data_IF_961293274129
#
_entry.id   IF_961293274129
#
_cell.length_a   1.000
_cell.length_b   1.000
_cell.length_c   1.000
_cell.angle_alpha   90.00
_cell.angle_beta   90.00
_cell.angle_gamma   90.00
#
_symmetry.space_group_name_H-M   'P 1'
#
loop_
_entity.id
_entity.type
_entity.pdbx_description
1 polymer ?
#
# COMPACT_ATOMS: atom_id res chain seq x y z
N UNK A 1 75.80 57.20 -41.26
CA UNK A 1 74.83 55.90 -42.08
C UNK A 1 73.61 55.30 -41.49
N UNK A 2 72.37 55.97 -42.29
CA UNK A 2 71.24 55.86 -42.05
C UNK A 2 70.61 53.94 -41.79
N UNK A 3 69.84 53.95 -41.09
CA UNK A 3 68.55 52.88 -41.83
C UNK A 3 67.79 53.02 -40.23
N UNK A 4 66.57 54.00 -41.04
CA UNK A 4 65.43 54.22 -40.20
C UNK A 4 64.01 52.81 -40.48
N UNK A 5 64.06 52.01 -40.20
CA UNK A 5 63.16 51.18 -40.89
C UNK A 5 61.74 51.61 -40.33
N UNK A 6 60.73 51.88 -41.55
CA UNK A 6 59.57 52.72 -41.67
C UNK A 6 58.53 51.88 -41.20
N UNK A 7 57.73 51.85 -40.60
CA UNK A 7 56.61 50.52 -40.54
C UNK A 7 56.14 51.36 -40.42
N UNK A 8 54.86 51.27 -41.56
CA UNK A 8 53.80 51.50 -42.32
C UNK A 8 52.43 50.69 -41.50
N UNK A 9 51.89 51.67 -40.56
CA UNK A 9 50.67 50.91 -39.99
C UNK A 9 49.55 51.17 -40.79
N UNK A 10 48.77 49.66 -40.96
CA UNK A 10 47.84 49.34 -41.60
C UNK A 10 46.58 50.00 -40.89
N UNK A 11 45.78 51.17 -41.15
CA UNK A 11 44.32 52.02 -40.90
C UNK A 11 43.45 50.41 -40.99
N UNK A 12 43.22 49.53 -39.96
CA UNK A 12 42.08 48.83 -40.58
C UNK A 12 40.60 49.14 -39.39
N UNK A 13 40.00 49.57 -40.74
CA UNK A 13 38.52 49.86 -40.29
C UNK A 13 37.41 49.13 -39.37
N UNK A 14 36.91 50.19 -38.39
CA UNK A 14 36.47 49.74 -37.12
C UNK A 14 34.87 49.14 -37.57
N UNK A 15 34.42 49.01 -39.11
CA UNK A 15 33.33 48.20 -39.22
C UNK A 15 33.00 47.38 -39.84
N UNK A 16 34.01 46.05 -38.91
CA UNK A 16 33.60 44.68 -38.95
C UNK A 16 33.64 43.85 -37.67
N UNK A 17 33.25 44.15 -37.03
CA UNK A 17 32.75 43.43 -35.63
C UNK A 17 31.48 42.59 -35.77
N UNK A 18 31.59 41.89 -37.03
CA UNK A 18 30.38 40.40 -36.96
C UNK A 18 31.51 39.32 -37.64
N UNK A 19 32.03 39.36 -36.73
CA UNK A 19 33.76 37.96 -36.57
C UNK A 19 32.36 36.57 -36.66
N UNK A 20 32.51 35.91 -37.97
CA UNK A 20 32.21 35.12 -38.57
C UNK A 20 32.70 33.90 -37.47
N UNK A 21 32.29 33.22 -36.30
CA UNK A 21 32.66 32.75 -35.54
C UNK A 21 32.56 30.91 -36.41
N UNK A 22 33.47 30.52 -37.24
CA UNK A 22 33.67 29.32 -37.51
C UNK A 22 33.36 28.23 -36.07
N UNK A 23 32.49 27.54 -36.21
CA UNK A 23 32.08 26.44 -34.55
C UNK A 23 32.96 25.51 -35.37
N UNK A 24 33.71 24.78 -33.59
CA UNK A 24 34.78 24.01 -33.74
C UNK A 24 34.53 23.16 -34.21
N UNK A 25 36.12 22.09 -35.27
CA UNK A 25 35.68 20.76 -35.33
C UNK A 25 34.95 20.03 -34.91
N UNK A 26 35.13 20.09 -33.55
CA UNK A 26 34.08 19.08 -32.72
C UNK A 26 32.91 19.53 -32.79
N UNK A 27 32.28 21.07 -32.56
CA UNK A 27 31.01 20.62 -32.79
C UNK A 27 30.35 20.38 -34.01
N UNK A 28 31.03 20.38 -35.55
CA UNK A 28 30.82 19.42 -36.65
C UNK A 28 30.50 18.28 -36.49
N UNK A 29 31.58 17.48 -36.11
CA UNK A 29 31.41 16.22 -36.02
C UNK A 29 30.27 15.81 -35.13
N UNK A 30 29.55 16.19 -34.12
CA UNK A 30 28.75 16.06 -33.37
C UNK A 30 27.23 15.93 -33.98
N UNK A 31 27.03 17.71 -34.73
CA UNK A 31 25.48 17.80 -35.31
C UNK A 31 25.86 16.76 -36.99
N UNK A 32 27.03 16.44 -37.14
CA UNK A 32 26.59 15.32 -38.26
C UNK A 32 26.28 13.88 -38.18
N UNK A 33 27.12 13.24 -37.33
CA UNK A 33 26.55 12.89 -36.09
C UNK A 33 25.03 12.02 -36.03
N UNK A 34 24.52 13.25 -36.01
CA UNK A 34 23.12 13.38 -35.46
C UNK A 34 21.96 13.15 -36.73
N UNK A 35 22.39 13.96 -37.59
CA UNK A 35 21.40 13.97 -38.78
C UNK A 35 21.41 12.73 -39.96
N UNK A 36 22.80 11.90 -39.70
CA UNK A 36 22.78 10.55 -40.22
C UNK A 36 21.90 9.82 -39.32
N UNK A 37 21.53 9.45 -38.23
CA UNK A 37 20.88 8.41 -37.55
C UNK A 37 19.10 8.91 -37.68
N UNK A 38 18.90 10.16 -37.87
CA UNK A 38 17.50 10.81 -38.44
C UNK A 38 17.06 9.58 -39.94
N UNK A 39 18.10 10.15 -40.46
CA UNK A 39 17.80 9.63 -41.64
C UNK A 39 17.37 8.36 -42.13
N UNK A 40 18.48 7.04 -41.19
CA UNK A 40 18.08 5.43 -41.21
C UNK A 40 16.49 5.17 -40.55
N UNK A 41 15.98 5.39 -40.00
CA UNK A 41 14.63 5.35 -39.26
C UNK A 41 13.53 5.53 -40.00
N UNK A 42 13.57 6.35 -41.44
CA UNK A 42 12.60 6.85 -42.01
C UNK A 42 12.47 5.62 -43.70
N UNK A 43 13.29 4.91 -43.95
CA UNK A 43 13.59 4.09 -45.11
C UNK A 43 13.52 2.84 -45.37
N UNK A 44 13.11 2.31 -44.11
CA UNK A 44 12.09 0.61 -43.80
C UNK A 44 11.21 0.11 -43.59
N UNK A 45 10.63 1.10 -43.61
CA UNK A 45 9.03 0.93 -43.16
C UNK A 45 7.91 1.03 -44.42
N UNK A 46 8.36 0.57 -45.26
CA UNK A 46 6.82 1.17 -46.97
C UNK A 46 6.96 -0.25 -47.08
N UNK A 47 5.74 -0.87 -47.02
CA UNK A 47 5.62 -2.48 -47.67
C UNK A 47 3.85 -2.74 -47.49
N UNK A 48 2.75 -2.13 -47.57
CA UNK A 48 1.42 -1.82 -48.26
C UNK A 48 0.77 -0.86 -48.74
N UNK A 49 0.66 -1.95 -50.12
CA UNK A 49 0.10 -0.87 -51.21
C UNK A 49 -1.38 -0.66 -51.39
N UNK A 50 -1.50 0.49 -52.01
CA UNK A 50 -2.36 1.70 -52.53
C UNK A 50 -3.56 0.69 -53.30
N UNK A 51 -3.97 -0.73 -52.53
CA UNK A 51 -5.33 -1.48 -53.37
C UNK A 51 -6.51 -1.68 -52.28
N UNK A 52 -6.61 -1.24 -51.27
CA UNK A 52 -7.57 -1.83 -50.72
C UNK A 52 -8.65 -0.51 -49.79
N UNK A 53 -8.99 0.09 -50.32
CA UNK A 53 -9.90 0.84 -50.45
C UNK A 53 -10.86 0.65 -51.60
N UNK A 54 -11.42 0.03 -51.91
CA UNK A 54 -11.99 0.02 -52.94
C UNK A 54 -13.19 -0.87 -52.77
N UNK A 55 -13.69 -1.52 -51.90
CA UNK A 55 -15.26 -2.41 -51.73
C UNK A 55 -15.93 -1.80 -50.28
N UNK A 56 -16.67 -0.88 -50.59
CA UNK A 56 -17.69 -0.48 -49.85
C UNK A 56 -18.98 -0.80 -50.45
N UNK A 57 -19.90 -1.24 -50.11
CA UNK A 57 -21.02 -1.92 -50.49
C UNK A 57 -21.66 -3.46 -50.94
N UNK A 58 -22.07 -4.20 -49.97
CA UNK A 58 -22.81 -4.94 -50.16
C UNK A 58 -23.30 -5.83 -49.04
N UNK A 59 -24.43 -5.88 -48.28
CA UNK A 59 -24.84 -6.60 -46.95
C UNK A 59 -24.74 -5.79 -45.84
N UNK A 60 -26.27 -5.04 -45.77
CA UNK A 60 -26.85 -4.18 -44.44
C UNK A 60 -28.24 -4.97 -44.62
N UNK A 61 -28.79 -6.15 -43.98
CA UNK A 61 -29.81 -6.15 -43.21
C UNK A 61 -30.08 -6.61 -42.09
N UNK A 62 -30.31 -5.71 -41.14
CA UNK A 62 -31.24 -5.87 -40.23
C UNK A 62 -31.51 -4.86 -39.43
N UNK A 63 -32.43 -3.85 -39.95
CA UNK A 63 -33.63 -2.89 -39.42
C UNK A 63 -34.17 -3.73 -38.39
N UNK A 64 -34.08 -4.08 -36.90
CA UNK A 64 -35.46 -4.27 -36.14
C UNK A 64 -34.89 -3.85 -34.79
N UNK A 65 -35.24 -2.19 -34.50
CA UNK A 65 -35.43 -1.64 -33.71
C UNK A 65 -37.10 -1.23 -33.25
N UNK A 66 -37.64 -1.79 -32.48
CA UNK A 66 -38.76 -1.02 -32.66
C UNK A 66 -40.05 -2.24 -31.45
N UNK A 67 -39.54 -2.40 -30.16
CA UNK A 67 -40.12 -2.84 -29.06
C UNK A 67 -39.67 -2.08 -27.80
N UNK A 68 -40.80 -1.15 -27.20
CA UNK A 68 -41.27 -0.60 -26.11
C UNK A 68 -40.42 -1.61 -25.05
N UNK A 69 -39.97 -1.59 -24.21
CA UNK A 69 -39.85 -2.42 -22.79
C UNK A 69 -40.98 -1.56 -21.47
N UNK A 70 -41.73 -1.83 -21.24
CA UNK A 70 -42.75 -1.34 -20.13
C UNK A 70 -41.93 -1.85 -18.58
N UNK A 71 -41.56 -0.52 -18.47
CA UNK A 71 -40.96 -0.79 -16.66
C UNK A 71 -41.75 -1.60 -16.01
N UNK A 72 -41.94 -3.11 -15.97
CA UNK A 72 -42.76 -4.03 -14.58
C UNK A 72 -41.62 -4.16 -13.45
N UNK A 73 -41.39 -2.90 -12.21
CA UNK A 73 -41.15 -3.02 -11.11
C UNK A 73 -41.80 -4.80 -10.22
N UNK A 74 -41.14 -5.11 -9.55
CA UNK A 74 -40.91 -6.46 -9.21
C UNK A 74 -40.61 -7.69 -9.57
N UNK A 75 -39.85 -7.96 -9.76
CA UNK A 75 -39.57 -9.28 -9.25
C UNK A 75 -38.79 -9.89 -7.77
N UNK A 76 -39.34 -10.66 -7.42
CA UNK A 76 -39.81 -11.52 -6.16
C UNK A 76 -38.23 -12.94 -6.06
N UNK A 77 -37.23 -12.36 -6.03
CA UNK A 77 -35.88 -13.12 -5.92
C UNK A 77 -36.27 -14.52 -5.04
N UNK A 78 -36.52 -15.66 -5.52
CA UNK A 78 -36.13 -16.93 -5.35
C UNK A 78 -34.79 -17.38 -5.38
N UNK A 79 -34.02 -16.88 -4.20
CA UNK A 79 -33.03 -18.46 -3.80
C UNK A 79 -32.46 -19.08 -4.37
N UNK A 80 -31.02 -18.28 -5.12
CA UNK A 80 -29.68 -19.27 -5.51
C UNK A 80 -28.77 -18.09 -5.48
N UNK A 81 -28.39 -17.46 -4.64
CA UNK A 81 -27.29 -16.15 -4.82
C UNK A 81 -26.09 -16.65 -4.75
N UNK A 82 -25.44 -16.56 -5.88
CA UNK A 82 -24.08 -16.72 -6.77
C UNK A 82 -23.83 -14.93 -6.86
N UNK A 83 -23.24 -14.51 -6.35
CA UNK A 83 -22.82 -12.93 -6.33
C UNK A 83 -21.97 -12.65 -7.38
N UNK A 84 -22.43 -12.53 -8.59
CA UNK A 84 -21.61 -11.34 -9.64
C UNK A 84 -21.20 -10.32 -9.29
N UNK A 85 -19.95 -9.74 -8.75
CA UNK A 85 -19.64 -8.62 -8.14
C UNK A 85 -19.24 -8.07 -9.36
N UNK A 86 -20.19 -7.35 -10.09
CA UNK A 86 -20.05 -6.47 -10.81
C UNK A 86 -19.13 -4.78 -10.59
N UNK A 87 -17.98 -4.90 -11.40
CA UNK A 87 -17.22 -3.83 -10.91
C UNK A 87 -17.32 -2.62 -11.73
N UNK A 88 -18.37 -1.82 -11.37
CA UNK A 88 -18.66 -0.54 -11.82
C UNK A 88 -17.64 0.60 -11.08
N UNK A 89 -16.34 0.29 -10.94
CA UNK A 89 -15.26 1.20 -10.53
C UNK A 89 -14.27 2.26 -11.43
N UNK A 90 -14.54 1.70 -12.53
CA UNK A 90 -13.44 2.85 -13.91
C UNK A 90 -13.97 3.74 -14.35
N UNK A 91 -14.15 4.65 -13.05
CA UNK A 91 -14.57 6.16 -13.46
C UNK A 91 -13.10 6.78 -12.92
N UNK A 92 -12.83 6.43 -11.96
CA UNK A 92 -11.88 7.30 -11.03
C UNK A 92 -10.26 7.22 -11.19
N UNK A 93 -9.70 6.67 -12.13
CA UNK A 93 -8.24 6.46 -12.05
C UNK A 93 -7.27 7.69 -12.46
N UNK A 94 -8.44 8.62 -13.55
CA UNK A 94 -7.53 9.43 -13.88
C UNK A 94 -6.78 10.52 -12.92
N UNK A 95 -7.19 10.50 -11.62
CA UNK A 95 -6.74 11.45 -10.87
C UNK A 95 -5.36 10.59 -10.02
N UNK A 96 -4.60 9.58 -9.90
CA UNK A 96 -3.95 9.18 -9.13
C UNK A 96 -2.11 9.72 -9.30
N UNK A 97 -2.22 10.52 -10.45
CA UNK A 97 -0.80 10.96 -10.61
C UNK A 97 -0.70 12.19 -9.65
N UNK A 98 -1.43 12.79 -9.41
CA UNK A 98 -1.35 14.57 -8.84
C UNK A 98 -1.57 14.24 -7.24
N UNK A 99 -1.79 13.05 -6.94
CA UNK A 99 -2.01 11.96 -5.24
C UNK A 99 -0.94 11.90 -4.55
N UNK A 100 0.15 11.52 -4.92
CA UNK A 100 1.35 11.49 -4.21
C UNK A 100 1.88 13.12 -3.41
N UNK A 101 1.34 14.50 -3.71
CA UNK A 101 1.66 15.42 -3.67
C UNK A 101 0.13 16.22 -2.45
N UNK A 102 -1.16 15.53 -2.69
CA UNK A 102 -2.14 15.70 -2.16
C UNK A 102 -2.31 14.70 -0.72
N UNK A 103 -1.68 13.52 -0.87
CA UNK A 103 -1.87 12.43 0.15
C UNK A 103 -1.31 12.92 1.26
N UNK A 104 -0.40 14.22 1.23
CA UNK A 104 0.63 14.70 2.58
C UNK A 104 -0.67 16.21 2.88
N UNK A 105 -1.43 16.46 2.17
CA UNK A 105 -3.05 17.83 2.49
C UNK A 105 -4.60 16.66 2.67
N UNK A 106 -4.52 16.15 2.00
CA UNK A 106 -5.76 15.28 2.89
C UNK A 106 -5.82 14.67 4.27
N UNK A 107 -5.04 14.79 5.13
CA UNK A 107 -4.41 14.54 5.95
C UNK A 107 -4.98 15.73 7.37
N UNK A 108 -5.41 16.41 6.69
CA UNK A 108 -6.17 17.33 7.57
C UNK A 108 -7.43 18.27 7.31
N UNK A 109 -8.46 17.58 6.42
CA UNK A 109 -10.12 17.64 6.03
C UNK A 109 -10.45 16.85 7.13
N UNK A 110 -10.85 17.55 8.52
CA UNK A 110 -11.91 17.08 9.29
C UNK A 110 -12.42 15.71 9.74
N UNK A 111 -10.96 15.23 10.03
CA UNK A 111 -11.20 13.75 10.98
C UNK A 111 -12.09 13.99 11.95
N UNK A 112 -13.45 13.66 12.17
CA UNK A 112 -14.26 14.08 13.26
C UNK A 112 -13.74 13.32 14.88
N UNK A 113 -13.91 14.00 15.82
CA UNK A 113 -12.93 13.73 16.91
C UNK A 113 -13.74 12.17 17.15
N UNK A 114 -12.61 11.38 18.26
CA UNK A 114 -13.47 10.10 18.57
C UNK A 114 -14.77 10.60 19.86
N UNK A 115 -15.13 11.92 20.28
CA UNK A 115 -16.44 12.20 20.84
C UNK A 115 -17.37 12.53 19.64
N UNK A 116 -16.85 12.76 18.51
CA UNK A 116 -18.16 13.48 18.02
C UNK A 116 -18.27 12.07 17.33
N UNK A 117 -17.53 10.88 16.91
CA UNK A 117 -18.62 9.79 16.27
C UNK A 117 -18.68 9.01 17.19
N UNK A 118 -18.53 8.82 18.55
CA UNK A 118 -19.43 8.15 19.33
C UNK A 118 -20.62 8.76 19.32
N UNK A 119 -21.41 10.26 19.22
CA UNK A 119 -22.53 10.53 19.02
C UNK A 119 -23.39 10.14 17.52
N UNK A 120 -22.63 10.13 16.51
CA UNK A 120 -23.30 9.55 15.71
C UNK A 120 -23.05 8.46 15.13
N UNK A 121 -22.49 7.45 15.81
CA UNK A 121 -22.39 5.85 16.09
C UNK A 121 -24.02 5.61 17.37
N UNK A 122 -24.23 6.22 18.25
CA UNK A 122 -25.60 6.20 18.99
C UNK A 122 -26.56 6.47 18.02
N UNK A 123 -26.79 7.59 16.89
CA UNK A 123 -28.07 8.08 16.28
C UNK A 123 -27.76 6.38 15.22
N UNK A 124 -26.76 5.84 14.64
CA UNK A 124 -26.50 5.13 13.78
C UNK A 124 -27.02 3.69 14.22
N UNK A 125 -26.74 3.41 15.53
CA UNK A 125 -27.04 1.88 16.41
C UNK A 125 -27.56 2.52 17.88
N UNK A 126 -29.51 1.75 17.44
CA UNK A 126 -30.08 2.25 18.45
C UNK A 126 -30.69 0.68 19.08
N UNK A 127 -29.29 -0.43 19.31
CA UNK A 127 -29.48 -1.67 19.85
C UNK A 127 -29.30 -1.01 21.73
N UNK A 128 -29.84 -1.66 22.60
CA UNK A 128 -30.09 -1.63 23.70
C UNK A 128 -28.27 -1.92 24.80
N UNK A 129 -27.55 -2.57 23.90
CA UNK A 129 -26.14 -3.02 24.30
C UNK A 129 -25.26 -1.56 24.50
N UNK A 130 -25.68 -0.90 22.95
CA UNK A 130 -24.95 0.31 22.97
C UNK A 130 -25.51 1.57 23.27
N UNK A 131 -26.58 1.53 23.82
CA UNK A 131 -26.62 2.80 24.44
C UNK A 131 -26.60 2.22 25.86
N UNK A 132 -26.23 1.24 26.48
CA UNK A 132 -25.44 1.21 27.42
C UNK A 132 -23.72 1.90 27.61
N UNK A 133 -23.63 1.16 26.90
CA UNK A 133 -22.19 1.20 26.48
C UNK A 133 -21.95 3.13 26.31
N UNK A 134 -22.91 3.81 25.35
CA UNK A 134 -22.72 5.12 25.60
C UNK A 134 -22.78 5.83 26.22
N UNK A 135 -23.97 5.60 27.45
CA UNK A 135 -23.96 5.74 28.58
C UNK A 135 -22.89 6.14 29.67
N UNK A 136 -21.99 5.22 29.35
CA UNK A 136 -20.49 4.32 30.43
C UNK A 136 -19.52 5.40 29.54
N UNK A 137 -19.53 5.10 28.66
CA UNK A 137 -18.07 6.16 27.85
C UNK A 137 -18.10 7.60 27.46
N UNK A 138 -19.64 7.95 27.71
CA UNK A 138 -19.89 9.13 27.29
C UNK A 138 -19.17 10.33 28.40
N UNK A 139 -18.76 9.64 29.91
CA UNK A 139 -18.40 10.27 30.56
C UNK A 139 -17.22 10.51 31.23
N UNK A 140 -16.75 9.59 30.28
CA UNK A 140 -14.84 9.43 29.82
C UNK A 140 -13.77 10.18 29.00
N UNK A 141 -14.88 10.72 27.79
CA UNK A 141 -14.32 11.42 26.52
C UNK A 141 -14.83 12.54 26.40
N UNK A 142 -14.91 13.33 26.93
CA UNK A 142 -15.49 14.70 26.51
C UNK A 142 -14.64 15.41 26.18
N UNK A 143 -13.22 15.32 26.35
CA UNK A 143 -12.15 16.28 25.53
C UNK A 143 -11.41 15.06 25.43
N UNK A 144 -10.32 15.35 24.93
CA UNK A 144 -8.73 14.88 24.28
C UNK A 144 -7.85 14.34 25.68
N UNK A 145 -7.66 15.49 26.38
CA UNK A 145 -7.27 15.22 27.94
C UNK A 145 -7.89 14.33 28.74
N UNK A 146 -9.41 14.42 28.94
CA UNK A 146 -9.76 13.67 29.54
C UNK A 146 -9.65 11.75 29.10
N UNK A 147 -9.92 11.65 27.53
CA UNK A 147 -8.98 10.67 26.85
C UNK A 147 -8.42 9.74 27.34
N UNK A 148 -7.08 10.94 27.34
CA UNK A 148 -5.46 10.58 27.65
C UNK A 148 -5.52 10.26 28.90
N UNK A 149 -6.18 10.45 30.30
CA UNK A 149 -6.35 10.33 31.47
C UNK A 149 -7.39 9.19 32.01
N UNK A 150 -8.28 8.65 30.80
CA UNK A 150 -9.15 7.86 31.12
C UNK A 150 -8.55 6.67 30.12
N UNK A 151 -7.00 6.70 29.59
CA UNK A 151 -7.54 5.90 28.48
C UNK A 151 -7.66 3.98 28.98
N UNK A 152 -7.01 3.65 29.88
CA UNK A 152 -6.77 2.43 30.08
C UNK A 152 -8.68 1.93 30.38
N UNK A 153 -9.30 2.83 31.15
CA UNK A 153 -10.64 2.50 31.39
C UNK A 153 -11.58 2.18 29.86
N UNK A 154 -11.28 3.53 29.25
CA UNK A 154 -11.57 3.80 28.09
C UNK A 154 -11.55 2.31 26.94
N UNK A 155 -10.62 1.89 26.69
CA UNK A 155 -10.05 0.18 26.11
C UNK A 155 -11.09 -0.46 27.04
N UNK A 156 -10.80 -0.68 28.18
CA UNK A 156 -11.38 -1.34 28.74
C UNK A 156 -13.14 -1.83 28.74
N UNK A 157 -13.55 -0.72 28.30
CA UNK A 157 -15.24 -0.10 28.48
C UNK A 157 -15.10 -0.81 26.94
N UNK A 158 -14.36 -0.23 26.21
CA UNK A 158 -14.62 -0.84 24.78
C UNK A 158 -14.15 -2.48 24.54
N UNK A 159 -13.26 -2.71 24.77
CA UNK A 159 -13.32 -4.57 24.16
C UNK A 159 -14.25 -5.04 25.45
N UNK A 160 -15.06 -4.67 26.41
CA UNK A 160 -15.72 -5.55 27.63
C UNK A 160 -17.09 -5.84 26.11
N UNK A 161 -17.25 -4.28 25.39
CA UNK A 161 -18.66 -4.45 24.76
C UNK A 161 -18.50 -4.66 23.16
N UNK A 162 -17.12 -5.29 22.95
CA UNK A 162 -17.08 -5.63 21.54
C UNK A 162 -17.43 -7.11 21.67
N UNK A 163 -17.58 -8.07 22.63
CA UNK A 163 -18.10 -8.96 22.58
C UNK A 163 -19.16 -9.60 23.29
N UNK A 164 -20.16 -10.32 23.37
CA UNK A 164 -21.02 -10.62 24.72
C UNK A 164 -20.23 -12.02 24.97
N UNK A 165 -20.96 -12.48 26.35
CA UNK A 165 -20.83 -13.74 26.58
C UNK A 165 -22.05 -14.93 26.07
N UNK A 166 -21.90 -16.13 25.47
CA UNK A 166 -22.85 -16.76 24.96
C UNK A 166 -23.67 -16.94 25.77
N UNK A 167 -23.73 -17.02 26.99
CA UNK A 167 -24.70 -17.36 28.05
C UNK A 167 -25.49 -16.36 28.09
N UNK A 168 -25.17 -14.71 27.86
CA UNK A 168 -26.29 -13.85 28.21
C UNK A 168 -25.82 -12.41 27.30
N UNK A 169 -25.83 -12.61 25.66
CA UNK A 169 -25.74 -12.09 24.76
C UNK A 169 -25.85 -10.48 24.75
N UNK A 170 -27.08 -9.94 25.51
CA UNK A 170 -28.02 -8.75 25.84
C UNK A 170 -26.48 -8.10 26.94
N UNK A 171 -25.65 -8.52 27.60
CA UNK A 171 -24.81 -7.84 28.44
C UNK A 171 -22.96 -8.22 27.70
N UNK A 172 -22.70 -7.21 28.53
CA UNK A 172 -21.50 -6.64 28.09
C UNK A 172 -20.53 -8.01 28.86
N UNK A 173 -19.33 -8.50 28.30
CA UNK A 173 -18.30 -9.49 29.10
C UNK A 173 -17.94 -8.73 30.47
N UNK A 174 -18.08 -9.18 31.59
CA UNK A 174 -17.20 -8.90 32.87
C UNK A 174 -16.05 -8.38 32.41
N UNK A 175 -15.48 -7.10 33.00
CA UNK A 175 -14.07 -7.02 33.60
C UNK A 175 -13.51 -8.21 33.95
N UNK A 176 -11.98 -8.75 33.14
CA UNK A 176 -11.17 -10.32 33.81
C UNK A 176 -10.83 -10.09 35.32
N UNK A 177 -10.47 -8.50 35.57
CA UNK A 177 -9.66 -8.05 37.47
C UNK A 177 -10.96 -8.58 38.47
N UNK A 178 -12.46 -9.37 37.57
CA UNK A 178 -12.91 -9.69 39.15
C UNK A 178 -12.75 -11.17 38.70
N UNK A 179 -12.56 -12.05 38.41
CA UNK A 179 -11.89 -13.16 38.56
C UNK A 179 -10.78 -14.32 39.00
N UNK A 180 -9.70 -13.13 39.41
CA UNK A 180 -8.68 -13.88 39.78
C UNK A 180 -8.62 -13.42 41.29
N UNK A 181 -9.75 -12.94 41.90
CA UNK A 181 -9.58 -12.43 43.37
C UNK A 181 -10.32 -13.74 44.48
N UNK A 182 -10.72 -14.96 43.91
CA UNK A 182 -11.22 -16.07 44.51
C UNK A 182 -10.52 -17.34 45.21
N UNK A 183 -9.29 -17.43 44.73
CA UNK A 183 -8.75 -18.74 45.06
C UNK A 183 -7.21 -18.84 45.76
N UNK A 184 -6.90 -18.11 46.41
CA UNK A 184 -5.67 -17.98 46.72
C UNK A 184 -4.94 -19.35 47.41
N UNK A 185 -5.48 -20.65 47.66
CA UNK A 185 -5.13 -21.77 48.64
C UNK A 185 -4.96 -22.89 47.80
N UNK A 186 -4.37 -23.37 46.45
CA UNK A 186 -3.99 -24.67 46.12
C UNK A 186 -3.26 -24.28 45.29
N UNK A 187 -1.70 -24.37 45.43
CA UNK A 187 -0.46 -24.73 44.67
C UNK A 187 -0.19 -25.73 44.37
N UNK A 188 -1.57 -26.48 43.63
CA UNK A 188 -1.28 -27.75 43.44
C UNK A 188 -1.06 -27.39 41.51
N UNK A 189 0.40 -27.81 41.45
CA UNK A 189 1.09 -27.49 39.81
C UNK A 189 0.09 -28.14 38.60
N UNK A 190 -0.90 -28.82 38.87
CA UNK A 190 -1.54 -28.85 38.16
C UNK A 190 -1.59 -28.11 36.76
N UNK A 191 -1.16 -28.24 35.41
CA UNK A 191 -1.39 -27.54 34.25
C UNK A 191 -3.33 -27.62 33.98
N UNK A 192 -4.07 -27.05 34.65
CA UNK A 192 -5.30 -27.25 34.68
C UNK A 192 -5.61 -26.69 33.30
N UNK A 193 -6.15 -27.07 32.30
CA UNK A 193 -7.09 -26.78 31.11
C UNK A 193 -7.88 -25.59 31.26
N UNK A 194 -7.63 -24.21 30.91
CA UNK A 194 -7.77 -22.97 31.38
C UNK A 194 -9.39 -23.08 30.16
N UNK A 195 -10.39 -23.13 31.01
CA UNK A 195 -11.56 -23.47 29.64
C UNK A 195 -11.81 -21.93 28.87
N UNK A 196 -11.37 -21.79 28.05
CA UNK A 196 -11.59 -20.61 27.90
C UNK A 196 -13.32 -19.89 27.34
N UNK A 197 -13.67 -19.02 28.04
CA UNK A 197 -15.17 -18.87 27.76
C UNK A 197 -15.61 -18.39 25.93
N UNK A 198 -16.64 -18.89 25.85
CA UNK A 198 -16.98 -18.31 24.89
C UNK A 198 -18.12 -17.41 24.74
N UNK A 199 -17.62 -16.51 23.50
CA UNK A 199 -17.63 -14.95 23.41
C UNK A 199 -18.85 -15.12 21.95
N UNK A 200 -19.90 -14.36 21.91
CA UNK A 200 -20.46 -13.97 20.88
C UNK A 200 -20.30 -12.27 20.28
N UNK A 201 -21.26 -12.61 18.78
CA UNK A 201 -20.99 -11.06 18.10
C UNK A 201 -22.04 -10.70 18.48
N UNK A 202 -22.03 -8.95 19.11
CA UNK A 202 -23.10 -8.39 19.38
C UNK A 202 -23.48 -7.53 18.92
N UNK A 203 -24.69 -6.74 18.52
CA UNK A 203 -25.24 -5.19 17.73
C UNK A 203 -24.61 -4.55 17.66
N UNK A 204 -23.72 -4.17 18.95
CA UNK A 204 -22.76 -3.25 19.52
C UNK A 204 -21.00 -3.56 18.42
N UNK A 205 -21.22 -4.58 18.05
CA UNK A 205 -19.03 -5.22 17.50
C UNK A 205 -18.81 -4.72 16.19
N UNK A 206 -19.74 -3.89 15.53
CA UNK A 206 -19.16 -3.30 14.51
C UNK A 206 -18.98 -1.72 14.48
N UNK A 207 -19.61 -1.31 15.27
CA UNK A 207 -19.72 0.43 15.72
C UNK A 207 -18.25 0.58 16.63
N UNK A 208 -18.30 -0.40 17.85
CA UNK A 208 -17.09 -0.21 18.42
C UNK A 208 -16.00 -0.95 18.06
N UNK A 209 -15.52 -1.68 17.01
CA UNK A 209 -14.44 -2.04 16.37
C UNK A 209 -14.20 -0.49 15.58
N UNK A 210 -15.33 0.47 15.04
CA UNK A 210 -14.82 1.49 14.27
C UNK A 210 -14.39 2.04 15.09
N UNK A 211 -15.21 2.80 15.96
CA UNK A 211 -14.90 3.63 17.20
C UNK A 211 -13.10 3.20 17.63
N UNK A 212 -13.24 2.18 17.78
CA UNK A 212 -11.65 1.66 18.56
C UNK A 212 -10.53 2.31 17.05
N UNK A 213 -11.15 2.44 15.72
CA UNK A 213 -9.79 2.71 15.21
C UNK A 213 -9.67 4.12 14.78
N UNK A 214 -10.98 4.91 15.37
CA UNK A 214 -11.19 5.99 15.41
C UNK A 214 -10.29 6.68 16.77
N UNK A 215 -10.20 5.90 17.84
CA UNK A 215 -9.21 6.27 18.67
C UNK A 215 -8.12 6.07 19.13
N UNK A 216 -7.62 5.11 18.00
CA UNK A 216 -6.77 4.31 17.75
C UNK A 216 -5.84 5.67 16.38
N UNK A 217 -6.26 6.60 15.57
CA UNK A 217 -6.11 7.38 15.39
C UNK A 217 -5.69 9.02 15.85
N UNK A 218 -6.66 9.09 16.91
CA UNK A 218 -6.43 10.48 17.97
C UNK A 218 -5.58 10.28 18.54
N UNK A 219 -5.25 9.09 18.98
CA UNK A 219 -4.50 8.53 20.12
C UNK A 219 -2.63 8.46 19.86
N UNK A 220 -2.63 7.57 18.63
CA UNK A 220 -1.49 7.53 17.70
C UNK A 220 -0.50 6.69 18.68
N UNK A 221 0.53 6.71 19.28
CA UNK A 221 1.21 5.74 19.58
C UNK A 221 0.60 5.42 21.49
N UNK A 222 -0.08 6.18 21.86
CA UNK A 222 -0.49 6.09 23.44
C UNK A 222 -1.01 4.71 23.35
N UNK A 223 -1.88 4.45 21.80
CA UNK A 223 -2.64 3.12 22.08
C UNK A 223 -2.07 1.76 22.49
N UNK A 224 -0.45 1.89 22.01
CA UNK A 224 0.29 0.82 21.97
C UNK A 224 0.53 -0.54 23.02
N UNK A 225 0.21 0.25 23.93
CA UNK A 225 0.49 -0.61 25.15
C UNK A 225 -0.53 -1.53 25.24
N UNK A 226 -1.91 -1.47 24.83
CA UNK A 226 -3.17 -2.04 24.87
C UNK A 226 -3.39 -2.75 23.69
N UNK A 227 -2.72 -2.52 22.43
CA UNK A 227 -2.72 -3.34 21.18
C UNK A 227 -3.03 -4.61 21.77
N UNK A 228 -1.49 -5.29 21.95
CA UNK A 228 -0.83 -6.41 22.02
C UNK A 228 -1.51 -6.96 23.31
N UNK A 229 -1.88 -6.42 24.78
CA UNK A 229 -2.69 -6.66 25.78
C UNK A 229 -3.77 -7.41 25.62
N UNK A 230 -4.81 -6.37 25.43
CA UNK A 230 -6.13 -6.13 25.60
C UNK A 230 -6.48 -6.16 24.22
N UNK A 231 -6.44 -5.12 23.03
CA UNK A 231 -6.83 -5.19 21.89
C UNK A 231 -6.93 -6.61 21.18
N UNK A 232 -5.66 -6.72 20.60
CA UNK A 232 -5.42 -7.53 19.74
C UNK A 232 -6.12 -9.21 20.15
N UNK A 233 -5.47 -9.74 21.10
CA UNK A 233 -6.15 -10.67 21.57
C UNK A 233 -7.52 -10.92 21.91
N UNK A 234 -8.66 -9.90 22.04
CA UNK A 234 -10.15 -9.67 21.88
C UNK A 234 -10.52 -9.82 20.37
N UNK A 235 -9.92 -9.23 19.47
CA UNK A 235 -10.45 -9.27 18.21
C UNK A 235 -9.71 -10.67 17.33
N UNK A 236 -8.61 -11.03 17.39
CA UNK A 236 -7.87 -12.37 16.82
C UNK A 236 -7.92 -13.86 17.76
N UNK A 237 -8.54 -13.63 18.65
CA UNK A 237 -8.74 -15.33 19.48
C UNK A 237 -9.94 -15.14 20.11
N UNK A 238 -10.91 -13.80 20.75
CA UNK A 238 -12.21 -14.75 20.90
C UNK A 238 -12.48 -14.26 20.11
N UNK A 239 -12.49 -13.15 18.82
CA UNK A 239 -13.84 -12.66 17.63
C UNK A 239 -13.08 -13.60 16.44
N UNK A 240 -11.88 -13.72 16.11
CA UNK A 240 -12.31 -14.09 14.82
C UNK A 240 -11.72 -15.69 14.62
N UNK A 241 -11.28 -15.97 15.99
CA UNK A 241 -11.33 -17.70 16.11
C UNK A 241 -11.42 -18.17 17.38
N UNK A 242 -12.91 -18.16 17.57
CA UNK A 242 -13.60 -18.54 18.69
C UNK A 242 -13.55 -19.86 19.00
N UNK A 243 -13.36 -20.46 20.25
CA UNK A 243 -13.34 -21.84 20.83
C UNK A 243 -14.33 -22.90 19.73
N UNK A 244 -13.60 -23.78 19.51
CA UNK A 244 -15.00 -24.82 18.95
C UNK A 244 -15.42 -25.18 19.94
N UNK A 245 -17.40 -25.23 19.86
CA UNK A 245 -18.09 -25.59 20.77
C UNK A 245 -17.97 -26.82 21.14
N UNK A 246 -18.28 -27.38 22.81
CA UNK A 246 -17.76 -28.24 23.03
C UNK A 246 -18.72 -29.76 22.28
N UNK A 247 -18.03 -30.77 22.41
CA UNK A 247 -18.01 -32.07 21.51
C UNK A 247 -19.26 -32.35 22.11
N UNK A 248 -20.20 -32.30 23.12
CA UNK A 248 -21.42 -32.63 23.62
C UNK A 248 -22.29 -31.47 22.85
N UNK A 249 -22.05 -30.43 22.64
CA UNK A 249 -23.16 -29.73 22.38
C UNK A 249 -23.29 -29.86 20.66
N UNK A 250 -24.34 -30.47 20.24
CA UNK A 250 -24.62 -30.75 19.07
C UNK A 250 -24.51 -29.83 18.01
N UNK A 251 -24.11 -28.27 18.85
CA UNK A 251 -24.01 -27.48 17.65
C UNK A 251 -22.95 -27.08 16.79
N UNK A 252 -23.09 -27.10 15.22
CA UNK A 252 -22.06 -26.31 14.06
C UNK A 252 -21.78 -25.19 14.70
N UNK A 253 -20.13 -24.88 14.50
CA UNK A 253 -19.59 -23.30 14.40
C UNK A 253 -20.68 -23.01 13.49
N UNK A 254 -20.69 -21.66 14.53
CA UNK A 254 -21.94 -20.17 13.43
C UNK A 254 -20.84 -19.89 12.54
N UNK A 255 -21.41 -20.01 11.72
CA UNK A 255 -20.28 -19.03 10.60
C UNK A 255 -20.36 -17.42 10.73
N UNK A 256 -19.00 -17.09 10.22
CA UNK A 256 -18.86 -15.52 10.79
C UNK A 256 -19.78 -14.88 9.90
N UNK A 257 -20.16 -13.88 9.91
CA UNK A 257 -20.67 -12.79 8.88
C UNK A 257 -19.32 -12.10 8.29
N UNK A 258 -19.64 -11.85 7.03
CA UNK A 258 -18.37 -11.84 6.01
C UNK A 258 -18.01 -10.00 6.49
N UNK A 259 -19.12 -9.36 7.17
CA UNK A 259 -18.91 -8.05 7.47
C UNK A 259 -18.32 -7.38 8.33
N UNK A 260 -18.23 -8.78 9.49
CA UNK A 260 -17.79 -8.50 10.87
C UNK A 260 -16.16 -8.60 10.43
N UNK A 261 -15.76 -9.97 9.82
CA UNK A 261 -14.46 -10.54 9.26
C UNK A 261 -13.56 -8.84 9.08
N UNK A 262 -14.41 -8.09 7.90
CA UNK A 262 -13.80 -7.42 6.98
C UNK A 262 -13.53 -6.01 7.49
N UNK A 263 -14.85 -5.60 8.87
CA UNK A 263 -14.57 -4.85 9.92
C UNK A 263 -13.31 -4.89 10.94
N UNK A 264 -13.35 -6.16 11.12
CA UNK A 264 -12.06 -6.53 12.32
C UNK A 264 -11.06 -6.57 11.54
N UNK A 265 -10.86 -6.75 10.34
CA UNK A 265 -9.39 -6.56 9.19
C UNK A 265 -9.12 -5.15 8.96
N UNK A 266 -9.96 -4.60 8.74
CA UNK A 266 -10.22 -2.79 8.56
C UNK A 266 -9.33 -2.16 9.97
N UNK A 267 -10.15 -2.44 11.10
CA UNK A 267 -9.71 -2.26 12.34
C UNK A 267 -8.47 -2.36 12.84
N UNK A 268 -7.42 -3.50 12.60
CA UNK A 268 -6.62 -4.37 12.66
C UNK A 268 -5.60 -3.35 11.59
N UNK A 269 -5.86 -3.35 10.60
CA UNK A 269 -5.37 -2.49 9.59
C UNK A 269 -5.28 -0.78 9.83
N UNK A 270 -5.93 -0.63 10.42
CA UNK A 270 -5.74 1.18 11.17
C UNK A 270 -4.93 0.91 12.27
N UNK A 271 -5.17 0.01 13.27
CA UNK A 271 -4.42 0.04 14.67
C UNK A 271 -2.73 -0.35 14.22
N UNK A 272 -2.52 -0.95 12.98
CA UNK A 272 -1.29 -1.42 12.47
C UNK A 272 -0.57 -0.31 12.00
N UNK A 273 -1.59 0.77 10.91
CA UNK A 273 -1.22 1.91 10.75
C UNK A 273 -0.83 2.66 11.55
N UNK A 274 -1.27 2.74 12.46
CA UNK A 274 -1.09 4.15 13.19
C UNK A 274 0.44 4.12 14.34
N UNK A 275 0.81 2.45 14.33
CA UNK A 275 1.54 2.30 15.19
C UNK A 275 3.64 2.56 13.94
N UNK A 276 2.70 2.74 12.84
CA UNK A 276 3.16 2.78 11.49
C UNK A 276 3.60 3.96 11.38
N UNK A 277 2.36 5.19 11.86
CA UNK A 277 2.91 6.78 11.91
C UNK A 277 4.06 7.43 12.15
N UNK A 278 4.16 6.88 13.75
CA UNK A 278 5.29 7.41 14.47
C UNK A 278 6.73 7.22 14.27
N UNK A 279 6.86 6.30 13.53
CA UNK A 279 8.21 5.88 13.39
C UNK A 279 9.64 6.43 12.07
N UNK A 280 9.37 7.52 11.77
CA UNK A 280 9.61 8.27 10.68
C UNK A 280 11.23 8.37 10.04
N UNK A 281 11.61 7.49 9.44
CA UNK A 281 12.43 7.46 8.03
C UNK A 281 12.62 5.57 7.27
N UNK A 282 12.83 5.99 6.03
CA UNK A 282 12.64 4.79 5.18
C UNK A 282 12.51 2.97 5.78
N UNK A 283 13.72 3.23 6.44
CA UNK A 283 13.67 1.94 7.23
C UNK A 283 12.10 1.51 7.85
N UNK A 284 11.21 2.11 7.84
CA UNK A 284 10.26 2.22 8.47
C UNK A 284 9.05 1.68 7.16
N UNK A 285 8.96 1.93 5.52
CA UNK A 285 8.12 0.70 4.96
C UNK A 285 8.21 -0.51 5.13
N UNK A 286 9.98 -0.94 5.16
CA UNK A 286 10.17 -2.52 4.97
C UNK A 286 10.11 -3.10 6.64
N UNK A 287 10.05 -2.25 7.67
CA UNK A 287 9.34 -3.05 9.03
C UNK A 287 7.73 -2.98 9.07
N UNK A 288 7.20 -1.65 8.18
CA UNK A 288 5.46 -2.29 7.92
C UNK A 288 5.28 -3.79 7.44
N UNK A 289 5.90 -3.97 6.29
CA UNK A 289 6.03 -5.06 5.66
C UNK A 289 6.14 -6.20 6.35
N UNK A 290 7.06 -6.27 6.84
CA UNK A 290 7.62 -7.38 7.76
C UNK A 290 6.77 -7.61 8.79
N UNK A 291 5.78 -6.85 9.85
CA UNK A 291 5.48 -7.10 10.38
C UNK A 291 3.88 -7.54 9.98
N UNK A 292 3.52 -6.85 9.21
CA UNK A 292 2.12 -7.76 8.47
C UNK A 292 2.49 -9.30 7.65
N UNK A 293 3.79 -9.46 7.48
CA UNK A 293 4.42 -10.55 7.12
C UNK A 293 3.96 -11.63 8.42
N UNK A 294 4.80 -11.20 9.48
CA UNK A 294 4.78 -11.72 10.50
C UNK A 294 3.34 -12.02 10.91
N UNK A 295 2.66 -11.47 10.67
CA UNK A 295 0.97 -11.47 11.46
C UNK A 295 0.56 -12.78 9.92
N UNK A 296 0.76 -12.70 9.02
CA UNK A 296 0.52 -13.54 7.98
C UNK A 296 0.98 -14.84 8.18
N UNK A 297 2.25 -15.29 8.76
CA UNK A 297 3.02 -16.22 9.56
C UNK A 297 2.33 -16.76 10.39
N UNK A 298 1.98 -16.02 11.55
CA UNK A 298 1.28 -16.46 12.87
C UNK A 298 -0.50 -16.79 12.42
N UNK A 299 -1.29 -16.14 11.25
CA UNK A 299 -2.34 -16.83 10.95
C UNK A 299 -2.22 -18.12 10.37
N UNK A 300 -1.40 -18.42 9.40
CA UNK A 300 -0.97 -19.38 8.61
C UNK A 300 -0.70 -20.88 9.54
N UNK A 301 -0.14 -20.25 10.84
CA UNK A 301 0.80 -20.65 11.94
C UNK A 301 -0.83 -21.43 12.95
N UNK A 302 -2.26 -20.98 12.89
CA UNK A 302 -2.67 -21.35 13.97
C UNK A 302 -4.70 -22.09 13.59
N UNK A 303 -4.52 -21.00 12.01
CA UNK A 303 -5.81 -21.96 11.53
C UNK A 303 -6.43 -21.41 10.39
N UNK A 304 -5.57 -22.43 9.01
CA UNK A 304 -5.57 -21.79 7.81
C UNK A 304 -6.95 -21.61 7.37
N UNK A 305 -8.01 -22.32 7.28
CA UNK A 305 -9.50 -22.67 7.10
C UNK A 305 -9.98 -21.02 6.97
N UNK A 306 -9.48 -20.02 8.18
CA UNK A 306 -9.88 -19.06 8.54
C UNK A 306 -9.50 -17.75 7.50
N UNK A 307 -7.71 -18.27 6.95
CA UNK A 307 -6.97 -17.66 5.72
C UNK A 307 -7.46 -17.87 4.44
N UNK A 308 -7.76 -19.22 3.80
CA UNK A 308 -8.20 -19.77 2.78
C UNK A 308 -8.88 -18.74 2.03
N UNK A 309 -10.02 -18.08 2.28
CA UNK A 309 -10.98 -17.13 2.12
C UNK A 309 -10.47 -15.94 1.18
N UNK A 310 -9.34 -15.68 2.54
CA UNK A 310 -8.10 -14.50 1.89
C UNK A 310 -7.60 -14.61 1.69
N UNK A 311 -6.83 -15.84 1.11
CA UNK A 311 -5.52 -15.82 0.43
C UNK A 311 -5.18 -14.95 -0.54
N UNK A 312 -5.82 -14.54 -1.37
CA UNK A 312 -5.32 -13.75 -2.44
C UNK A 312 -5.08 -12.50 -1.70
N UNK A 313 -5.48 -11.76 -0.94
CA UNK A 313 -5.08 -10.51 -0.53
C UNK A 313 -4.04 -10.67 0.34
N UNK A 314 -3.35 -11.88 0.85
CA UNK A 314 -2.02 -11.72 1.50
C UNK A 314 -1.20 -12.14 0.33
N UNK A 315 -1.32 -13.02 -0.81
CA UNK A 315 -0.68 -12.97 -1.64
C UNK A 315 -0.18 -11.71 -2.56
N UNK A 316 -1.01 -10.63 -2.80
CA UNK A 316 -1.38 -9.80 -3.37
C UNK A 316 0.48 -8.90 -2.82
N UNK A 317 -0.08 -8.82 -1.25
CA UNK A 317 1.26 -7.92 -0.50
C UNK A 317 2.49 -8.74 -0.65
N UNK A 318 2.78 -10.27 -0.82
CA UNK A 318 3.80 -10.39 -0.48
C UNK A 318 4.83 -10.75 -2.55
N UNK A 319 3.66 -10.57 -2.99
CA UNK A 319 3.74 -10.66 -4.44
C UNK A 319 4.66 -9.46 -5.30
N UNK A 320 4.18 -8.52 -4.49
CA UNK A 320 4.34 -6.96 -4.87
C UNK A 320 5.87 -6.94 -4.30
N UNK A 321 6.06 -7.72 -2.81
CA UNK A 321 7.22 -7.34 -2.47
C UNK A 321 8.28 -8.45 -3.11
N UNK A 322 8.21 -9.18 -3.57
CA UNK A 322 9.08 -10.02 -4.55
C UNK A 322 9.66 -9.66 -6.22
N UNK A 323 8.50 -8.65 -6.59
CA UNK A 323 8.92 -7.75 -7.75
C UNK A 323 9.65 -6.44 -7.07
N UNK A 324 9.17 -5.69 -6.05
CA UNK A 324 10.20 -5.12 -5.79
C UNK A 324 11.58 -5.43 -5.64
N UNK A 325 11.72 -6.61 -5.16
CA UNK A 325 13.13 -7.10 -4.90
C UNK A 325 14.01 -7.28 -5.99
N UNK A 326 12.99 -8.10 -6.94
CA UNK A 326 13.53 -8.63 -8.25
C UNK A 326 14.10 -7.07 -9.53
N UNK A 327 13.39 -6.72 -9.50
CA UNK A 327 13.16 -4.98 -9.97
C UNK A 327 14.66 -3.93 -9.30
N UNK A 328 14.75 -4.23 -7.77
CA UNK A 328 16.10 -4.11 -7.48
C UNK A 328 17.32 -4.52 -7.43
N UNK A 329 17.26 -5.86 -7.54
CA UNK A 329 18.44 -6.53 -7.73
C UNK A 329 18.99 -6.25 -9.59
N UNK A 330 17.95 -6.31 -10.33
CA UNK A 330 18.28 -6.28 -11.79
C UNK A 330 18.83 -4.46 -11.63
N UNK A 331 18.56 -3.92 -11.08
CA UNK A 331 18.96 -2.28 -11.05
C UNK A 331 20.07 -2.29 -10.89
N UNK A 332 20.74 -3.19 -9.65
CA UNK A 332 22.00 -2.99 -9.15
C UNK A 332 22.59 -3.62 -9.96
N UNK A 333 22.45 -4.49 -10.56
CA UNK A 333 22.91 -5.62 -11.55
C UNK A 333 23.56 -4.58 -12.74
N UNK A 334 22.48 -3.91 -13.60
CA UNK A 334 22.75 -2.83 -14.42
C UNK A 334 23.15 -1.69 -13.75
N UNK A 335 23.50 -1.16 -12.79
CA UNK A 335 24.35 0.02 -12.25
C UNK A 335 25.67 -0.23 -12.46
N UNK A 336 25.92 -1.58 -11.79
CA UNK A 336 27.18 -2.56 -11.61
C UNK A 336 27.96 -3.06 -12.90
N UNK A 337 27.18 -3.07 -13.73
CA UNK A 337 27.42 -3.16 -15.36
C UNK A 337 27.89 -2.18 -15.94
N UNK A 338 27.46 -0.67 -15.21
CA UNK A 338 27.33 0.88 -15.97
C UNK A 338 29.37 1.24 -15.45
N UNK A 339 28.93 0.81 -13.63
CA UNK A 339 30.54 1.44 -12.77
C UNK A 339 31.51 0.34 -13.64
N UNK A 340 31.37 -0.93 -13.76
CA UNK A 340 32.74 -1.74 -14.43
C UNK A 340 33.00 -1.25 -15.93
N UNK A 341 32.54 0.32 -16.65
CA UNK A 341 33.19 0.45 -17.73
C UNK A 341 33.99 1.54 -17.39
N UNK A 342 33.48 2.12 -15.92
CA UNK A 342 34.59 3.38 -15.16
C UNK A 342 35.90 2.89 -14.47
N UNK A 343 36.63 2.61 -15.03
CA UNK A 343 38.09 2.39 -14.14
C UNK A 343 37.82 1.04 -13.27
N UNK A 344 38.38 0.21 -13.29
CA UNK A 344 39.30 -0.74 -12.80
C UNK A 344 40.38 -1.47 -13.24
N UNK A 345 41.30 -1.26 -13.53
CA UNK A 345 42.71 -1.76 -12.81
C UNK A 345 43.09 -1.64 -11.39
N UNK A 346 42.93 -2.14 -10.74
CA UNK A 346 43.92 -2.32 -9.48
C UNK A 346 43.61 -2.59 -8.04
N UNK A 347 42.19 -2.78 -7.81
CA UNK A 347 42.28 -3.23 -6.42
C UNK A 347 41.53 -4.27 -6.17
N UNK A 348 41.74 -5.78 -6.29
CA UNK A 348 41.12 -6.64 -5.96
C UNK A 348 40.98 -6.91 -4.98
N UNK A 349 40.29 -6.32 -3.80
CA UNK A 349 39.77 -6.57 -2.54
C UNK A 349 38.39 -7.00 -2.54
N UNK A 350 38.46 -8.57 -2.16
CA UNK A 350 36.76 -9.32 -2.28
C UNK A 350 36.30 -8.11 -1.02
N UNK A 351 35.26 -7.44 -1.90
CA UNK A 351 33.87 -7.50 -0.50
C UNK A 351 33.87 -8.62 0.12
N UNK A 352 33.91 -8.47 1.28
CA UNK A 352 33.34 -9.82 2.45
C UNK A 352 31.93 -9.54 2.21
N UNK A 353 31.61 -10.68 2.91
CA UNK A 353 30.10 -11.19 3.31
C UNK A 353 29.78 -9.88 4.23
N UNK A 354 28.92 -9.20 4.06
CA UNK A 354 28.09 -7.79 4.65
C UNK A 354 27.03 -9.12 5.01
N UNK A 355 27.06 -9.75 6.29
CA UNK A 355 25.91 -9.81 7.08
C UNK A 355 24.65 -9.30 6.35
N UNK A 356 23.99 -10.13 4.99
CA UNK A 356 22.82 -9.42 4.68
C UNK A 356 21.36 -9.28 5.81
N UNK A 357 21.04 -8.34 6.71
CA UNK A 357 20.08 -8.55 7.41
C UNK A 357 18.90 -8.84 6.56
N UNK A 358 18.46 -10.12 7.62
CA UNK A 358 17.16 -10.81 7.24
C UNK A 358 16.24 -10.14 5.91
N UNK A 359 16.50 -10.05 4.64
CA UNK A 359 15.84 -9.05 4.23
C UNK A 359 14.27 -9.27 4.20
N UNK A 360 13.57 -7.99 4.06
CA UNK A 360 12.16 -8.09 4.02
C UNK A 360 11.83 -8.88 2.92
N UNK A 361 12.41 -9.56 1.83
CA UNK A 361 12.12 -10.44 0.36
C UNK A 361 12.04 -11.67 1.20
N UNK A 362 13.43 -12.05 2.47
CA UNK A 362 13.16 -13.18 2.60
C UNK A 362 12.33 -13.82 3.56
N UNK A 363 11.81 -12.66 4.36
CA UNK A 363 10.65 -13.21 5.10
C UNK A 363 9.58 -13.11 4.11
N UNK A 364 8.99 -12.45 3.33
CA UNK A 364 7.82 -12.81 2.21
C UNK A 364 8.31 -13.70 1.79
N UNK A 365 9.22 -14.21 1.19
CA UNK A 365 9.74 -15.99 0.64
C UNK A 365 9.07 -17.11 1.93
N UNK A 366 10.39 -16.55 2.77
CA UNK A 366 9.59 -17.75 3.66
C UNK A 366 8.00 -17.98 3.95
N UNK A 367 6.84 -16.81 3.84
CA UNK A 367 5.62 -16.65 4.29
C UNK A 367 5.02 -17.36 3.26
N UNK A 368 5.61 -16.96 1.60
CA UNK A 368 4.80 -17.49 0.60
C UNK A 368 5.26 -19.08 0.41
N UNK A 369 6.48 -19.62 0.83
CA UNK A 369 6.52 -20.99 1.07
C UNK A 369 5.68 -21.52 2.57
N UNK A 370 5.78 -20.70 3.37
CA UNK A 370 4.75 -21.04 4.36
C UNK A 370 3.15 -21.43 4.41
N UNK A 371 2.57 -20.55 3.28
CA UNK A 371 1.26 -20.56 2.56
C UNK A 371 0.83 -22.00 1.97
N UNK A 372 2.30 -21.94 0.89
CA UNK A 372 1.62 -23.11 -0.03
C UNK A 372 1.65 -24.75 0.65
N UNK A 373 3.26 -24.83 1.48
CA UNK A 373 2.50 -25.43 2.83
C UNK A 373 1.55 -26.05 3.45
N UNK A 374 1.02 -24.92 3.46
CA UNK A 374 -0.50 -25.21 4.73
C UNK A 374 -1.90 -25.10 3.93
N UNK A 375 -1.86 -25.29 2.87
CA UNK A 375 -2.73 -25.18 1.61
C UNK A 375 -2.92 -26.44 1.64
N UNK A 376 -4.28 -26.95 2.18
CA UNK A 376 -4.91 -28.33 1.96
C UNK A 376 -4.76 -29.01 0.54
N UNK A 377 -5.11 -28.13 -0.56
CA UNK A 377 -4.57 -28.65 -2.07
C UNK A 377 -3.84 -27.53 -2.46
N UNK A 378 -2.97 -28.32 -3.08
CA UNK A 378 -2.07 -27.25 -3.91
C UNK A 378 -2.07 -26.56 -5.31
N UNK A 379 -4.05 -27.10 -5.59
CA UNK A 379 -4.30 -26.40 -6.52
C UNK A 379 -5.19 -24.93 -6.18
N UNK A 380 -4.94 -24.53 -4.81
CA UNK A 380 -6.45 -23.61 -4.58
C UNK A 380 -5.05 -22.74 -4.51
N UNK A 381 -3.36 -22.99 -4.03
CA UNK A 381 -2.86 -21.75 -3.69
C UNK A 381 -2.26 -21.56 -5.15
N UNK A 382 -1.86 -22.60 -6.09
CA UNK A 382 -1.63 -22.05 -7.44
C UNK A 382 -2.25 -21.40 -8.02
N UNK A 383 -4.19 -21.83 -8.08
CA UNK A 383 -4.92 -21.00 -8.65
C UNK A 383 -5.00 -19.34 -7.40
N UNK A 384 -5.00 -19.17 -6.92
CA UNK A 384 -4.87 -17.83 -5.96
C UNK A 384 -3.65 -17.13 -6.66
N UNK A 385 -2.62 -17.67 -6.54
CA UNK A 385 -1.19 -17.15 -7.03
C UNK A 385 -1.21 -16.61 -8.08
N UNK A 386 -2.14 -17.31 -9.08
CA UNK A 386 -2.14 -17.23 -10.57
C UNK A 386 -2.62 -16.40 -10.69
N UNK A 387 -4.01 -15.84 -10.27
CA UNK A 387 -5.31 -15.06 -9.90
C UNK A 387 -4.15 -13.71 -9.99
N UNK A 388 -3.56 -13.88 -8.56
CA UNK A 388 -2.86 -12.19 -8.15
C UNK A 388 -1.71 -11.83 -9.32
N UNK A 389 -1.46 -12.78 -9.75
CA UNK A 389 -0.16 -12.54 -10.92
C UNK A 389 -0.84 -11.57 -12.15
N UNK A 390 -1.85 -12.04 -12.32
CA UNK A 390 -2.93 -12.04 -13.87
C UNK A 390 -3.36 -10.64 -13.17
N UNK A 391 -3.84 -10.41 -12.28
CA UNK A 391 -4.42 -8.95 -11.99
C UNK A 391 -3.02 -8.38 -11.75
N UNK A 392 -2.01 -8.42 -11.06
CA UNK A 392 -1.35 -7.39 -10.91
C UNK A 392 -0.80 -7.08 -12.66
N UNK A 393 -0.52 -8.06 -13.95
CA UNK A 393 -0.50 -7.55 -15.24
C UNK A 393 -1.24 -7.14 -15.56
N UNK A 394 -2.67 -7.43 -15.35
CA UNK A 394 -3.85 -6.47 -16.02
C UNK A 394 -3.55 -4.71 -15.43
N UNK A 395 -3.56 -4.51 -14.21
CA UNK A 395 -3.30 -3.66 -13.62
C UNK A 395 -1.73 -2.98 -14.36
N UNK A 396 -0.94 -3.30 -14.76
CA UNK A 396 0.31 -2.65 -15.16
C UNK A 396 0.36 -2.48 -16.89
N UNK A 397 -0.76 -3.41 -17.73
CA UNK A 397 -1.09 -3.21 -19.18
C UNK A 397 -2.12 -1.87 -19.18
N UNK A 398 -3.29 -2.06 -18.54
CA UNK A 398 -4.00 -1.06 -18.12
C UNK A 398 -3.43 0.81 -17.80
N UNK A 399 -2.41 0.57 -16.90
CA UNK A 399 -1.82 1.94 -16.91
C UNK A 399 -0.96 2.46 -18.08
N UNK A 400 -0.41 1.22 -19.41
CA UNK A 400 0.08 1.51 -20.17
C UNK A 400 -0.45 2.01 -21.55
N UNK A 401 -1.74 1.69 -20.85
CA UNK A 401 -2.97 1.75 -22.30
C UNK A 401 -3.42 3.26 -22.26
N UNK A 402 -3.64 3.43 -20.64
CA UNK A 402 -4.52 4.50 -20.16
C UNK A 402 -2.80 5.81 -20.84
N UNK A 403 -2.00 5.80 -20.20
CA UNK A 403 -0.97 6.62 -20.48
C UNK A 403 -0.56 7.15 -21.95
N UNK A 404 -0.55 5.44 -22.89
CA UNK A 404 -0.49 6.30 -24.30
C UNK A 404 -1.70 6.57 -24.95
N UNK A 405 -3.10 6.51 -24.03
CA UNK A 405 -4.34 6.94 -24.64
C UNK A 405 -4.52 9.10 -24.09
N UNK A 406 -3.70 9.29 -23.55
CA UNK A 406 -3.42 10.24 -22.33
C UNK A 406 -3.10 11.17 -23.55
N UNK A 407 -1.15 10.27 -23.54
CA UNK A 407 -0.48 11.51 -24.85
C UNK A 407 -1.49 11.50 -26.30
N UNK A 408 -2.15 10.35 -26.82
CA UNK A 408 -3.15 11.00 -27.89
C UNK A 408 -3.85 12.15 -27.55
N UNK A 409 -5.23 11.99 -26.61
CA UNK A 409 -6.32 12.84 -26.35
C UNK A 409 -5.59 13.99 -25.94
N UNK A 410 -4.28 14.33 -24.77
CA UNK A 410 -3.95 15.35 -24.21
C UNK A 410 -2.31 15.41 -24.49
N UNK A 411 -1.96 15.91 -25.49
CA UNK A 411 0.17 15.49 -25.74
C UNK A 411 0.16 16.90 -24.71
N UNK A 412 -0.11 17.66 -24.07
CA UNK A 412 0.63 18.91 -23.01
C UNK A 412 0.47 18.46 -22.15
N UNK A 413 -0.23 17.27 -21.42
CA UNK A 413 -0.22 17.26 -19.93
C UNK A 413 0.82 15.81 -20.18
N UNK A 414 1.03 15.62 -21.18
CA UNK A 414 1.70 14.19 -21.16
C UNK A 414 3.33 14.57 -21.48
N UNK A 415 3.25 16.09 -22.20
CA UNK A 415 4.58 16.22 -22.42
C UNK A 415 4.71 17.17 -20.68
N UNK A 416 4.26 17.57 -20.47
CA UNK A 416 4.43 18.25 -18.21
C UNK A 416 5.06 17.10 -17.70
N UNK A 417 4.31 15.91 -17.59
CA UNK A 417 4.76 14.84 -16.85
C UNK A 417 5.70 14.47 -17.26
N UNK A 418 6.13 14.43 -18.77
CA UNK A 418 7.75 14.19 -19.06
C UNK A 418 8.45 14.71 -18.47
N UNK A 419 8.24 16.39 -18.92
CA UNK A 419 9.31 16.92 -18.02
C UNK A 419 9.59 16.53 -16.64
N UNK A 420 8.51 17.29 -15.60
CA UNK A 420 8.43 16.76 -14.11
C UNK A 420 9.07 15.32 -13.95
N UNK A 421 8.95 14.45 -14.66
CA UNK A 421 10.19 13.19 -14.54
C UNK A 421 11.07 13.22 -14.67
N UNK A 422 11.62 13.76 -15.67
CA UNK A 422 13.45 14.42 -16.06
C UNK A 422 13.56 15.09 -14.96
N UNK A 423 13.03 16.57 -14.41
CA UNK A 423 13.64 17.20 -12.88
C UNK A 423 13.59 16.50 -12.09
N UNK A 424 12.59 15.37 -11.64
CA UNK A 424 12.55 15.01 -10.88
C UNK A 424 13.84 14.14 -10.80
N UNK A 425 13.79 13.49 -11.65
CA UNK A 425 15.36 12.45 -11.63
C UNK A 425 16.90 12.96 -11.73
N UNK A 426 16.86 14.52 -12.38
CA UNK A 426 17.92 15.50 -12.31
C UNK A 426 17.80 15.59 -10.78
N UNK A 427 16.73 15.93 -10.00
CA UNK A 427 17.05 16.03 -8.60
C UNK A 427 17.28 15.12 -7.22
N UNK A 428 16.88 13.62 -7.56
CA UNK A 428 17.52 12.59 -7.15
C UNK A 428 18.80 12.52 -7.94
N UNK A 429 19.52 12.79 -9.24
CA UNK A 429 20.49 12.73 -9.46
C UNK A 429 22.00 13.64 -9.10
N UNK A 430 21.27 15.09 -8.07
CA UNK A 430 21.83 15.67 -7.79
C UNK A 430 22.25 15.45 -6.44
N UNK A 431 20.73 14.70 -5.92
CA UNK A 431 21.11 14.14 -4.45
C UNK A 431 22.23 12.75 -4.00
N UNK A 432 22.26 12.55 -4.91
CA UNK A 432 23.09 10.95 -5.33
C UNK A 432 24.15 11.43 -5.07
N UNK A 433 24.60 12.75 -6.02
CA UNK A 433 26.32 13.07 -6.20
C UNK A 433 26.45 13.98 -4.93
N UNK A 434 25.62 14.47 -4.44
CA UNK A 434 25.91 15.24 -2.71
C UNK A 434 26.18 14.26 -1.87
N UNK A 435 25.33 13.18 -1.72
CA UNK A 435 25.52 12.18 -0.95
C UNK A 435 27.01 11.41 -1.15
N UNK A 436 27.17 11.02 -2.17
CA UNK A 436 28.47 10.61 -2.23
C UNK A 436 29.29 11.66 -2.55
N UNK A 437 29.71 13.15 -2.40
CA UNK A 437 30.26 13.94 -2.16
C UNK A 437 30.55 13.80 -0.59
N UNK A 438 29.88 14.16 0.18
CA UNK A 438 29.64 14.07 1.32
C UNK A 438 30.44 12.69 2.08
N UNK A 439 30.12 11.27 1.53
CA UNK A 439 31.05 10.47 2.10
C UNK A 439 32.67 10.79 1.56
N UNK A 440 32.98 11.27 0.47
CA UNK A 440 34.17 10.97 0.16
C UNK A 440 35.23 12.05 1.41
N UNK A 441 34.17 12.77 2.31
CA UNK A 441 34.72 13.54 2.92
C UNK A 441 34.96 14.89 2.38
N UNK A 442 34.40 15.08 1.22
CA UNK A 442 34.40 16.88 0.39
C UNK A 442 32.96 17.53 1.15
N UNK A 443 33.54 16.99 2.88
CA UNK A 443 32.45 18.15 2.83
C UNK A 443 32.98 19.93 3.23
N UNK A 444 31.75 20.71 3.06
CA UNK A 444 31.65 21.89 3.29
C UNK A 444 33.06 22.62 3.87
N UNK A 445 33.98 23.37 3.11
CA UNK A 445 35.00 24.10 3.31
C UNK A 445 34.48 25.34 4.06
N UNK A 446 34.27 24.38 5.41
CA UNK A 446 33.65 25.97 6.46
C UNK A 446 34.70 26.70 6.48
N UNK A 447 34.24 27.95 5.73
CA UNK A 447 34.78 29.26 5.82
C UNK A 447 35.32 29.03 6.65
N UNK A 448 36.68 29.24 7.01
CA UNK A 448 36.96 30.01 8.56
C UNK A 448 36.96 31.65 8.68
N UNK A 449 36.32 32.32 9.02
CA UNK A 449 35.89 33.53 9.18
C UNK A 449 36.94 33.68 9.81
N UNK A 450 37.97 34.36 9.72
CA UNK A 450 39.20 34.53 10.75
C UNK A 450 38.90 36.28 10.96
#
# INVERSE_FOLDING_TARGET
>A
MDSRHHVKTINTDERSKKRIRFASSKERSKKASADVYRSYKGRIGGGVTSAATREEFVHNPKRDEGRAKKKSRHRIDHDAGFIKISNDQDKSETILEENEHEEKEMGTEISSTFSGEIDVAFDRNASEIFSKFHREIWKLVRSLPEILHNLDKIIDVLVAYMLSPASMPDVRTPNKKQITSGGDDDDNGGGGIVVREEFVINHATTDILHLLSVLARDLRHEIHPYLHTKILPRIAQDMLNPPPPPSDSKQQPIPMDVTIVETAFRTLSFLAATKVITDRKKTREAKRRMTVYKCFAAFSASNFDLVAPHLELMLEGLHRTSLEAKNEIENKALSQKRSSYSYSAASGIPNGDIDTPATEHSLAEEVLTLLEDKCTTPSDFLNAYAEVKRRALTKKRQRITEQKVEAVQNPQVATERRIKKQENNKKRRKKRADEHRIERGGGEKKYRMI
#
